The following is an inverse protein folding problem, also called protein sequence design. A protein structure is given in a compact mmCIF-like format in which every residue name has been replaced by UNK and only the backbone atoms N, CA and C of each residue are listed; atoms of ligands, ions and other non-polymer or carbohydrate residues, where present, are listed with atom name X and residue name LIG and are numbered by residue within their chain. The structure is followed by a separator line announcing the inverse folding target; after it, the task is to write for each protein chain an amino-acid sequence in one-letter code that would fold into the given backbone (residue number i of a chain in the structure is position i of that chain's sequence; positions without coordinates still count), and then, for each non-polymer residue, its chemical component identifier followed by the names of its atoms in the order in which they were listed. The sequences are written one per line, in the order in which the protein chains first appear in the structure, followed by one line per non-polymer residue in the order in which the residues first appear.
data_IF_932824805752
#
_entry.id   IF_932824805752
#
_cell.length_a   1.000
_cell.length_b   1.000
_cell.length_c   1.000
_cell.angle_alpha   90.00
_cell.angle_beta   90.00
_cell.angle_gamma   90.00
#
_symmetry.space_group_name_H-M   'P 1'
#
loop_
_entity.id
_entity.type
_entity.pdbx_description
1 polymer ?
#
# COMPACT_ATOMS: atom_id res chain seq x y z
N UNK A 1 8.51 38.21 -37.84
CA UNK A 1 9.33 37.73 -36.76
C UNK A 1 8.46 37.03 -35.58
N UNK A 2 8.49 35.62 -35.76
CA UNK A 2 8.21 34.89 -34.74
C UNK A 2 6.91 35.10 -33.84
N UNK A 3 6.12 33.76 -34.74
CA UNK A 3 5.14 33.31 -33.79
C UNK A 3 6.00 32.24 -33.10
N UNK A 4 5.95 32.49 -31.57
CA UNK A 4 6.59 31.76 -30.57
C UNK A 4 5.66 30.32 -30.63
N UNK A 5 6.12 29.47 -30.87
CA UNK A 5 5.65 28.29 -30.83
C UNK A 5 6.14 27.58 -29.26
N UNK A 6 5.19 27.25 -28.11
CA UNK A 6 5.42 27.50 -27.35
C UNK A 6 4.87 25.73 -27.20
N UNK A 7 6.29 25.20 -27.26
CA UNK A 7 6.84 23.68 -27.13
C UNK A 7 6.19 23.63 -26.12
N UNK A 8 4.79 22.91 -26.76
CA UNK A 8 4.21 21.56 -25.64
C UNK A 8 5.33 20.52 -24.68
N UNK A 9 5.83 21.31 -23.93
CA UNK A 9 6.74 20.08 -22.74
C UNK A 9 5.91 20.83 -21.52
N UNK A 10 4.80 19.93 -21.29
CA UNK A 10 4.41 19.85 -19.82
C UNK A 10 5.25 18.94 -19.48
N UNK A 11 5.85 19.55 -18.20
CA UNK A 11 6.93 18.94 -17.25
C UNK A 11 6.27 17.73 -16.85
N UNK A 12 6.68 16.46 -17.53
CA UNK A 12 6.54 15.29 -16.35
C UNK A 12 7.64 15.06 -15.57
N UNK A 13 8.01 15.53 -14.74
CA UNK A 13 8.57 15.41 -13.91
C UNK A 13 8.01 14.59 -12.61
N UNK A 14 7.27 13.24 -12.63
CA UNK A 14 7.22 12.59 -11.95
C UNK A 14 8.44 11.61 -10.85
N UNK A 15 8.54 12.23 -9.94
CA UNK A 15 9.78 11.65 -8.79
C UNK A 15 8.75 10.62 -8.05
N UNK A 16 8.81 9.40 -9.35
CA UNK A 16 8.04 8.42 -8.24
C UNK A 16 9.27 7.33 -8.05
N UNK A 17 9.19 6.79 -6.52
CA UNK A 17 9.70 5.85 -5.99
C UNK A 17 9.23 4.51 -6.32
N UNK A 18 9.65 3.37 -6.73
CA UNK A 18 9.70 1.85 -7.35
C UNK A 18 9.20 1.64 -5.56
N UNK A 19 7.68 1.18 -5.43
CA UNK A 19 7.47 0.69 -4.21
C UNK A 19 6.63 -1.08 -4.45
N UNK A 20 6.92 -1.32 -3.83
CA UNK A 20 5.83 -2.57 -4.01
C UNK A 20 4.50 -2.69 -3.13
N UNK A 21 3.37 -2.73 -3.10
CA UNK A 21 2.21 -2.43 -2.47
C UNK A 21 2.13 -2.92 -1.27
N UNK A 22 2.63 -4.28 -1.07
CA UNK A 22 2.79 -4.73 0.60
C UNK A 22 3.88 -4.00 1.23
N UNK A 23 4.73 -3.51 0.81
CA UNK A 23 5.77 -2.50 1.66
C UNK A 23 5.19 -1.22 2.33
N UNK A 24 4.26 -0.65 1.29
CA UNK A 24 3.71 0.27 0.77
C UNK A 24 2.90 0.44 2.43
N UNK A 25 1.72 -0.62 2.10
CA UNK A 25 0.67 -0.88 3.07
C UNK A 25 1.56 -1.26 4.87
N UNK A 26 2.51 -1.90 4.79
CA UNK A 26 3.09 -2.12 5.75
C UNK A 26 3.59 -1.26 6.79
N UNK A 27 4.31 -0.02 6.13
CA UNK A 27 4.72 1.50 6.15
C UNK A 27 3.54 2.14 7.28
N UNK A 28 2.64 2.61 6.28
CA UNK A 28 1.32 3.01 6.56
C UNK A 28 0.94 2.51 7.67
N UNK A 29 0.55 0.95 7.84
CA UNK A 29 0.33 0.48 8.93
C UNK A 29 0.80 0.90 10.42
N UNK A 30 1.95 0.37 10.17
CA UNK A 30 3.08 1.14 11.22
C UNK A 30 3.07 2.41 11.59
N UNK A 31 2.66 3.04 10.70
CA UNK A 31 2.73 4.57 11.40
C UNK A 31 1.19 4.99 11.93
N UNK A 32 0.30 4.38 11.75
CA UNK A 32 -1.28 4.33 12.04
C UNK A 32 -0.83 3.50 13.43
N UNK A 33 -0.22 2.85 13.63
CA UNK A 33 -0.02 1.34 14.95
C UNK A 33 0.22 2.56 15.80
N UNK A 34 1.78 3.16 15.17
CA UNK A 34 2.18 4.42 16.39
C UNK A 34 1.66 5.55 16.69
N UNK A 35 0.80 6.24 15.87
CA UNK A 35 -0.02 7.19 15.95
C UNK A 35 -1.51 6.78 17.19
N UNK A 36 -1.73 5.71 16.94
CA UNK A 36 -3.26 5.47 17.37
C UNK A 36 -3.13 4.48 18.77
N UNK A 37 -2.41 3.99 18.69
CA UNK A 37 -1.92 2.85 20.44
C UNK A 37 -0.51 2.57 20.88
N UNK A 38 -0.28 2.08 22.08
CA UNK A 38 1.05 1.98 22.37
C UNK A 38 1.62 0.36 22.23
N UNK A 39 0.74 -0.32 21.38
CA UNK A 39 0.85 -1.74 20.86
C UNK A 39 0.99 -1.61 19.12
N UNK A 40 2.85 -1.81 19.26
CA UNK A 40 3.65 -1.52 17.98
C UNK A 40 3.05 -3.02 16.97
N UNK A 41 2.96 -2.54 15.57
CA UNK A 41 2.78 -3.38 15.07
C UNK A 41 1.50 -4.58 14.88
N UNK A 42 0.38 -4.03 15.43
CA UNK A 42 -0.95 -4.34 15.76
C UNK A 42 -1.70 -4.54 14.54
N UNK A 43 -1.93 -3.58 13.73
CA UNK A 43 -2.23 -4.17 12.47
C UNK A 43 -2.11 -5.01 11.30
N UNK A 44 -0.30 -5.33 11.25
CA UNK A 44 0.59 -6.63 10.83
C UNK A 44 0.33 -8.01 11.15
N UNK A 45 0.43 -7.78 12.67
CA UNK A 45 -0.30 -8.88 13.33
C UNK A 45 -1.99 -9.29 12.93
N UNK A 46 -2.62 -8.16 12.78
CA UNK A 46 -4.13 -8.69 12.78
C UNK A 46 -4.16 -9.24 11.25
N UNK A 47 -3.33 -8.95 10.16
CA UNK A 47 -3.71 -8.71 8.81
C UNK A 47 -2.88 -10.58 8.79
N UNK A 48 -1.57 -10.89 9.40
CA UNK A 48 -0.90 -11.96 9.42
C UNK A 48 -2.37 -13.14 10.03
N UNK A 49 -2.72 -13.43 11.22
CA UNK A 49 -3.67 -13.78 11.53
C UNK A 49 -4.75 -13.90 10.84
N UNK A 50 -5.21 -12.89 10.41
CA UNK A 50 -6.71 -12.82 9.55
C UNK A 50 -6.39 -13.80 7.93
N UNK A 51 -4.82 -13.56 7.68
CA UNK A 51 -4.67 -14.05 6.06
C UNK A 51 -4.40 -15.44 6.13
N UNK A 52 -3.81 -15.80 7.47
CA UNK A 52 -3.55 -17.53 8.07
C UNK A 52 -4.55 -18.51 7.77
N UNK A 53 -5.88 -17.21 8.98
CA UNK A 53 -7.63 -18.04 8.80
C UNK A 53 -7.97 -18.63 7.53
N UNK A 54 -7.73 -17.29 6.61
CA UNK A 54 -8.43 -17.74 5.57
C UNK A 54 -7.84 -18.42 4.90
N UNK A 55 -6.67 -18.74 4.49
CA UNK A 55 -5.82 -19.81 4.17
C UNK A 55 -6.51 -21.42 4.09
N UNK A 56 -6.68 -21.14 5.64
CA UNK A 56 -6.53 -22.45 6.45
C UNK A 56 -8.31 -22.77 6.07
N UNK A 57 -9.01 -21.83 5.16
CA UNK A 57 -10.38 -22.01 4.96
C UNK A 57 -10.88 -22.33 3.53
N UNK A 58 -9.56 -22.58 3.10
CA UNK A 58 -9.65 -22.60 1.19
C UNK A 58 -9.88 -21.90 0.57
N UNK A 59 -10.17 -20.51 1.04
CA UNK A 59 -10.40 -19.45 0.43
C UNK A 59 -9.77 -19.20 -0.77
N UNK A 60 -10.23 -18.33 -1.71
CA UNK A 60 -9.44 -17.83 -3.46
C UNK A 60 -8.52 -17.33 -2.60
N UNK A 61 -7.03 -17.39 -3.46
CA UNK A 61 -6.12 -16.18 -3.38
C UNK A 61 -6.19 -15.06 -3.59
N UNK A 62 -7.63 -14.15 -4.01
CA UNK A 62 -7.82 -13.12 -4.11
C UNK A 62 -8.43 -12.46 -3.16
N UNK A 63 -9.03 -13.58 -2.49
CA UNK A 63 -10.13 -13.27 -1.58
C UNK A 63 -9.31 -13.25 0.12
N UNK A 64 -7.93 -14.02 -0.17
CA UNK A 64 -6.58 -13.50 0.88
C UNK A 64 -5.99 -12.76 0.44
N UNK A 65 -5.68 -12.18 -0.50
CA UNK A 65 -4.84 -11.02 -0.80
C UNK A 65 -5.70 -9.99 -0.06
N UNK A 66 -7.05 -9.86 -0.66
CA UNK A 66 -7.88 -8.75 -0.13
C UNK A 66 -7.97 -8.66 1.64
N UNK A 67 -8.23 -10.24 2.50
CA UNK A 67 -8.23 -9.95 3.88
C UNK A 67 -6.90 -9.52 4.07
N UNK A 68 -5.48 -9.82 3.62
CA UNK A 68 -4.55 -9.55 3.98
C UNK A 68 -4.14 -7.22 3.66
N UNK A 69 -4.77 -7.50 2.63
CA UNK A 69 -4.90 -5.69 2.94
C UNK A 69 -5.75 -4.61 3.25
N UNK A 70 -7.10 -5.40 3.69
CA UNK A 70 -8.18 -4.55 4.62
C UNK A 70 -8.06 -4.95 6.12
N UNK A 71 -7.11 -5.57 6.68
CA UNK A 71 -6.96 -6.13 8.07
C UNK A 71 -5.78 -4.82 8.60
#
# INVERSE_FOLDING_TARGET
MLAEKLDNKTIENRNTVPVSLNKLIAALSAAVDLAGSSDRKHSLRTAYIATRLASNMSMEKAEVDNIYYAA
#
